data_IF_564240765547
#
_entry.id   IF_564240765547
#
_cell.length_a   1.000
_cell.length_b   1.000
_cell.length_c   1.000
_cell.angle_alpha   90.00
_cell.angle_beta   90.00
_cell.angle_gamma   90.00
#
_symmetry.space_group_name_H-M   'P 1'
#
loop_
_entity.id
_entity.type
_entity.pdbx_description
1 polymer ?
#
# COMPACT_ATOMS: atom_id res chain seq x y z
N UNK A 1 29.73 -10.48 25.24
CA UNK A 1 28.76 -10.79 25.90
C UNK A 1 27.42 -10.14 25.65
N UNK A 2 26.87 -11.17 24.79
CA UNK A 2 25.24 -11.06 23.91
C UNK A 2 24.74 -11.81 24.45
N UNK A 3 23.46 -11.74 25.24
CA UNK A 3 22.41 -12.83 25.19
C UNK A 3 21.64 -12.01 26.45
N UNK A 4 20.41 -11.66 26.48
CA UNK A 4 20.22 -11.62 27.41
C UNK A 4 18.24 -11.30 27.30
N UNK A 5 18.13 -11.03 26.29
CA UNK A 5 16.87 -9.73 25.89
C UNK A 5 15.55 -11.10 24.99
N UNK A 6 16.45 -12.11 24.96
CA UNK A 6 15.20 -12.97 24.35
C UNK A 6 14.33 -13.93 24.77
N UNK A 7 14.03 -13.67 26.52
CA UNK A 7 13.19 -14.78 27.02
C UNK A 7 12.53 -14.24 27.97
N UNK A 8 12.69 -12.72 27.97
CA UNK A 8 11.70 -11.97 28.86
C UNK A 8 10.25 -11.68 27.65
N UNK A 9 10.17 -11.76 27.05
CA UNK A 9 9.09 -11.37 25.83
C UNK A 9 8.32 -12.62 25.47
N UNK A 10 8.73 -14.23 26.53
CA UNK A 10 8.35 -15.44 25.73
C UNK A 10 7.43 -15.59 26.92
N UNK A 11 7.88 -15.32 28.12
CA UNK A 11 6.86 -15.08 29.47
C UNK A 11 5.60 -14.38 30.06
N UNK A 12 6.03 -13.15 28.59
CA UNK A 12 4.50 -12.39 28.86
C UNK A 12 3.12 -12.61 27.77
N UNK A 13 3.16 -13.64 27.05
CA UNK A 13 2.49 -14.35 26.59
C UNK A 13 1.22 -15.89 27.02
N UNK A 14 1.60 -16.11 28.15
CA UNK A 14 1.08 -16.92 28.99
C UNK A 14 0.34 -16.40 29.97
N UNK A 15 0.61 -15.05 30.82
CA UNK A 15 -0.26 -14.16 31.65
C UNK A 15 -1.87 -13.84 30.69
N UNK A 16 -2.49 -14.21 31.45
CA UNK A 16 -4.04 -13.54 30.66
C UNK A 16 -4.15 -12.17 31.06
N UNK A 17 -3.22 -11.16 31.91
CA UNK A 17 -3.20 -9.76 32.09
C UNK A 17 -2.59 -9.21 30.48
N UNK A 18 -2.49 -8.44 30.17
CA UNK A 18 -2.36 -7.42 29.28
C UNK A 18 -2.23 -7.93 27.73
N UNK A 19 -2.98 -8.30 26.83
CA UNK A 19 -3.28 -7.88 25.29
C UNK A 19 -4.54 -8.08 24.86
N UNK A 20 -5.01 -7.02 25.29
CA UNK A 20 -6.40 -7.07 24.53
C UNK A 20 -6.62 -6.64 23.37
N UNK A 21 -5.77 -7.22 22.43
CA UNK A 21 -5.96 -7.04 20.76
C UNK A 21 -7.38 -6.82 20.43
N UNK A 22 -7.71 -5.48 20.31
CA UNK A 22 -9.00 -4.67 19.48
C UNK A 22 -8.97 -5.03 18.25
N UNK A 23 -9.70 -5.79 17.46
CA UNK A 23 -10.24 -5.72 16.42
C UNK A 23 -10.84 -4.43 16.06
N UNK A 24 -10.70 -3.81 15.21
CA UNK A 24 -10.92 -2.58 14.42
C UNK A 24 -12.82 -2.22 14.51
N UNK A 25 -13.50 -3.10 14.13
CA UNK A 25 -14.95 -3.92 13.84
C UNK A 25 -15.76 -4.53 14.88
N UNK A 26 -15.13 -4.21 16.26
CA UNK A 26 -15.89 -4.38 17.45
C UNK A 26 -16.56 -3.47 18.41
N UNK A 27 -17.91 -3.37 17.87
CA UNK A 27 -18.18 -2.34 18.70
C UNK A 27 -18.49 -2.56 20.38
N UNK A 28 -17.25 -2.88 21.04
CA UNK A 28 -17.22 -2.76 22.64
C UNK A 28 -17.93 -2.11 23.36
N UNK A 29 -19.19 -2.49 23.82
CA UNK A 29 -20.57 -1.84 24.67
C UNK A 29 -19.49 -1.79 25.98
N UNK A 30 -18.04 -1.72 26.28
CA UNK A 30 -17.63 -1.00 27.35
C UNK A 30 -15.92 -0.55 26.91
N UNK A 31 -16.23 0.85 26.56
CA UNK A 31 -15.01 1.27 26.23
C UNK A 31 -14.38 2.49 27.03
N UNK A 32 -13.75 2.29 28.34
CA UNK A 32 -12.75 3.19 28.81
C UNK A 32 -11.57 3.58 27.75
N UNK A 33 -11.94 4.86 27.26
CA UNK A 33 -10.94 5.93 26.21
C UNK A 33 -9.87 5.16 26.04
N UNK A 34 -9.40 4.60 24.81
CA UNK A 34 -8.23 4.08 24.69
C UNK A 34 -7.26 5.45 24.30
N UNK A 35 -6.67 4.93 25.06
CA UNK A 35 -5.49 6.58 25.30
C UNK A 35 -3.52 5.78 25.00
N UNK A 36 -3.15 6.56 24.09
CA UNK A 36 -1.54 6.31 23.75
C UNK A 36 -0.68 7.66 24.31
N UNK A 37 0.49 7.45 24.32
CA UNK A 37 1.63 8.52 25.03
C UNK A 37 2.14 8.70 24.00
N UNK A 38 2.32 7.72 23.04
CA UNK A 38 3.48 7.80 22.04
C UNK A 38 3.37 7.51 20.64
N UNK A 39 3.69 7.49 19.41
CA UNK A 39 3.02 7.55 18.06
C UNK A 39 4.58 6.77 17.68
N UNK A 40 4.58 6.12 16.58
CA UNK A 40 5.08 5.11 15.82
C UNK A 40 4.66 4.87 14.28
N UNK A 41 4.98 5.56 13.69
CA UNK A 41 4.99 5.40 12.30
C UNK A 41 6.05 4.17 11.51
N UNK A 42 5.60 3.27 10.47
CA UNK A 42 6.06 2.59 9.71
C UNK A 42 5.81 2.24 8.40
N UNK A 43 6.60 2.22 7.31
CA UNK A 43 6.29 2.15 6.11
C UNK A 43 6.37 2.92 5.16
N UNK A 44 6.46 4.12 5.28
CA UNK A 44 6.80 5.23 4.51
C UNK A 44 7.95 5.08 3.88
N UNK A 45 8.56 5.11 2.48
CA UNK A 45 9.38 5.54 1.92
C UNK A 45 9.85 6.75 1.19
N UNK A 46 8.34 7.06 0.62
CA UNK A 46 8.26 8.37 -0.21
C UNK A 46 8.39 9.48 0.70
N UNK A 47 8.19 9.52 1.95
CA UNK A 47 7.77 10.62 2.35
C UNK A 47 8.64 10.11 3.80
N UNK A 48 9.22 11.58 4.59
CA UNK A 48 10.30 11.10 5.89
C UNK A 48 9.19 10.82 7.28
N UNK A 49 9.83 10.31 7.78
CA UNK A 49 8.27 10.23 9.19
C UNK A 49 8.55 11.55 10.10
N UNK A 50 9.45 12.93 9.30
CA UNK A 50 9.24 14.02 9.72
C UNK A 50 8.01 15.13 8.98
N UNK A 51 7.72 14.93 7.86
CA UNK A 51 6.75 15.11 7.04
C UNK A 51 5.13 14.76 7.81
N UNK A 52 5.31 13.03 7.64
CA UNK A 52 3.99 12.86 8.14
C UNK A 52 3.86 13.07 9.34
N UNK A 53 4.52 13.49 10.41
CA UNK A 53 4.42 14.12 11.91
C UNK A 53 3.64 15.47 11.69
N UNK A 54 4.33 15.95 10.42
CA UNK A 54 3.59 17.90 10.13
C UNK A 54 2.27 17.49 10.03
N UNK A 55 1.96 16.35 9.07
CA UNK A 55 0.95 16.78 8.21
C UNK A 55 -0.47 16.16 9.28
N UNK A 56 0.63 15.03 10.05
CA UNK A 56 -0.60 14.31 10.94
C UNK A 56 -1.14 15.50 12.26
N UNK A 57 -0.57 16.79 12.05
CA UNK A 57 -0.57 17.40 13.26
C UNK A 57 -0.19 16.31 14.74
N UNK A 58 0.51 15.75 14.48
CA UNK A 58 1.17 14.80 16.00
C UNK A 58 2.61 15.55 16.28
N UNK A 59 1.81 16.25 18.04
CA UNK A 59 3.40 17.11 18.82
C UNK A 59 3.70 15.53 19.61
N UNK A 60 4.86 15.73 20.06
CA UNK A 60 5.67 14.73 21.00
C UNK A 60 4.66 15.04 22.24
N UNK A 61 4.11 16.05 22.92
CA UNK A 61 3.41 15.35 24.35
C UNK A 61 2.06 15.70 24.04
N UNK A 62 1.24 14.69 24.48
CA UNK A 62 -0.30 14.32 24.88
C UNK A 62 -0.12 13.28 25.03
N UNK A 63 -1.56 12.67 25.74
CA UNK A 63 -1.97 11.56 25.43
C UNK A 63 -2.88 11.52 24.07
N UNK A 64 -3.05 10.72 23.23
CA UNK A 64 -3.52 10.77 22.07
C UNK A 64 -4.91 9.69 22.19
N UNK A 65 -6.36 9.85 22.00
CA UNK A 65 -7.51 9.01 21.96
C UNK A 65 -7.37 8.21 20.45
N UNK A 66 -8.50 7.23 20.76
CA UNK A 66 -8.48 7.17 19.17
C UNK A 66 -8.94 8.08 18.17
N UNK A 67 -10.22 9.05 18.29
CA UNK A 67 -10.68 9.92 17.59
C UNK A 67 -9.19 10.61 16.64
N UNK A 68 -8.46 11.30 18.21
CA UNK A 68 -7.16 11.86 17.42
C UNK A 68 -6.03 11.13 16.31
N UNK A 69 -6.29 9.69 16.65
CA UNK A 69 -5.40 9.10 15.04
C UNK A 69 -6.10 8.59 14.36
N UNK A 70 -7.35 8.41 14.73
CA UNK A 70 -8.22 8.70 12.99
C UNK A 70 -8.35 9.40 12.20
N UNK A 71 -8.36 10.83 13.37
CA UNK A 71 -8.57 12.28 12.41
C UNK A 71 -6.70 12.39 11.97
N UNK A 72 -5.94 11.80 12.54
CA UNK A 72 -4.44 12.11 12.06
C UNK A 72 -4.37 11.05 11.13
N UNK A 73 -4.76 9.67 10.88
CA UNK A 73 -4.38 9.04 9.32
C UNK A 73 -5.00 9.64 8.63
N UNK A 74 -6.63 10.15 8.57
CA UNK A 74 -7.08 10.81 7.29
C UNK A 74 -6.86 11.92 6.91
N UNK A 75 -5.81 12.78 7.95
CA UNK A 75 -5.10 13.98 7.46
C UNK A 75 -3.40 13.24 6.48
N UNK A 76 -3.16 12.22 7.26
CA UNK A 76 -1.73 11.64 5.83
C UNK A 76 -2.55 11.18 4.78
N UNK A 77 -3.86 10.23 4.65
CA UNK A 77 -4.05 9.25 3.60
C UNK A 77 -4.60 10.41 3.00
N UNK A 78 -5.35 11.60 3.29
CA UNK A 78 -5.83 12.92 2.27
C UNK A 78 -4.13 13.67 2.08
N UNK A 79 -2.68 13.71 2.30
CA UNK A 79 -2.03 14.37 1.92
C UNK A 79 -0.97 13.43 1.03
N UNK A 80 -1.04 11.69 0.87
CA UNK A 80 -0.91 11.24 0.07
C UNK A 80 -1.62 11.23 -1.57
N UNK A 81 -2.68 11.04 -1.09
CA UNK A 81 -3.57 11.27 -2.47
C UNK A 81 -3.77 12.50 -3.14
N UNK A 82 -3.70 13.44 -2.45
CA UNK A 82 -3.69 14.96 -3.15
C UNK A 82 -2.00 15.30 -3.68
N UNK A 83 -1.04 14.53 -3.60
CA UNK A 83 0.23 13.92 -4.18
C UNK A 83 0.15 13.36 -5.38
N UNK A 84 -0.63 12.63 -5.56
CA UNK A 84 -1.04 11.06 -6.93
C UNK A 84 -0.91 9.74 -5.92
N UNK A 85 -1.17 9.43 -4.98
CA UNK A 85 -0.63 8.29 -4.37
C UNK A 85 -1.82 7.54 -3.74
N UNK A 86 -2.90 6.99 -4.92
CA UNK A 86 -4.13 7.07 -4.97
C UNK A 86 -4.05 5.54 -4.06
N UNK A 87 -3.47 4.70 -3.95
CA UNK A 87 -3.53 3.23 -3.70
C UNK A 87 -2.69 3.32 -2.15
N UNK A 88 -2.15 4.29 -1.47
CA UNK A 88 -2.10 4.42 -0.02
C UNK A 88 -3.46 3.85 0.84
N UNK A 89 -2.86 3.17 1.52
CA UNK A 89 -3.86 2.37 2.52
C UNK A 89 -2.99 2.84 4.21
N UNK A 90 -3.80 3.35 5.12
CA UNK A 90 -3.04 3.33 5.95
C UNK A 90 -3.76 3.22 7.33
N UNK A 91 -3.29 1.89 8.39
CA UNK A 91 -3.55 1.28 9.55
C UNK A 91 -2.88 1.30 10.56
N UNK A 92 -3.67 1.30 11.60
CA UNK A 92 -3.35 1.68 13.03
C UNK A 92 -3.33 0.74 14.22
N UNK A 93 -2.90 0.26 14.82
CA UNK A 93 -3.54 -0.21 16.57
C UNK A 93 -2.46 0.23 17.68
N UNK A 94 -3.11 0.17 19.06
CA UNK A 94 -2.49 0.40 20.21
C UNK A 94 -2.29 -0.40 21.28
N UNK A 95 -0.68 -0.68 21.29
CA UNK A 95 0.16 -1.57 21.67
C UNK A 95 0.72 -0.94 23.19
N UNK A 96 0.80 -1.49 24.39
CA UNK A 96 1.33 -0.91 25.67
C UNK A 96 1.73 0.52 25.63
N UNK A 97 0.46 1.37 25.53
CA UNK A 97 0.46 2.54 25.72
C UNK A 97 0.60 3.17 24.34
N UNK A 98 1.18 2.63 23.38
CA UNK A 98 2.02 3.27 21.75
C UNK A 98 1.00 3.28 20.99
N UNK A 99 0.92 4.08 19.84
CA UNK A 99 0.34 3.88 18.80
C UNK A 99 1.26 3.50 17.57
N UNK A 100 1.00 2.01 16.66
CA UNK A 100 1.15 2.11 15.59
C UNK A 100 0.48 2.40 14.34
N UNK A 101 1.38 3.51 13.90
CA UNK A 101 0.69 4.00 12.20
C UNK A 101 1.19 2.97 11.12
N UNK A 102 0.93 2.60 10.40
CA UNK A 102 1.72 1.45 9.60
C UNK A 102 1.01 2.04 7.86
N UNK A 103 1.89 2.75 7.20
CA UNK A 103 1.43 3.22 5.59
C UNK A 103 2.05 1.77 4.35
N UNK A 104 0.70 1.65 3.69
CA UNK A 104 1.26 0.77 2.91
C UNK A 104 1.25 1.63 1.77
N UNK A 105 2.09 1.92 0.86
CA UNK A 105 2.31 3.19 -0.01
C UNK A 105 1.75 2.86 -1.40
N UNK A 106 1.25 1.72 -1.34
CA UNK A 106 0.70 1.46 -2.78
C UNK A 106 1.45 0.83 -3.66
N UNK A 107 2.77 -0.06 -3.57
CA UNK A 107 3.51 -0.46 -4.47
C UNK A 107 2.90 -1.46 -5.71
N UNK A 108 3.56 -1.56 -6.42
CA UNK A 108 2.72 -1.66 -8.21
C UNK A 108 3.78 -3.53 -8.10
N UNK A 109 3.25 -4.19 -8.39
CA UNK A 109 3.79 -5.63 -8.50
C UNK A 109 5.00 -5.58 -9.75
N UNK A 110 4.04 -6.13 -10.88
CA UNK A 110 4.38 -5.57 -11.97
C UNK A 110 4.06 -5.14 -12.85
N UNK A 111 4.60 -4.52 -13.83
CA UNK A 111 4.15 -3.31 -15.04
C UNK A 111 4.08 -4.53 -16.72
N UNK A 112 3.02 -4.23 -16.66
CA UNK A 112 2.01 -5.45 -18.02
C UNK A 112 1.93 -4.50 -19.28
N UNK A 113 3.23 -4.52 -20.19
CA UNK A 113 2.64 -3.90 -21.24
C UNK A 113 2.27 -4.73 -22.57
N UNK A 114 0.78 -4.32 -23.14
CA UNK A 114 0.16 -4.92 -23.92
C UNK A 114 0.39 -4.00 -25.57
N UNK A 115 1.02 -4.56 -26.31
CA UNK A 115 1.09 -4.23 -27.91
C UNK A 115 1.26 -4.59 -28.98
N UNK A 116 1.25 -4.18 -29.99
CA UNK A 116 1.78 -4.75 -31.21
C UNK A 116 3.33 -4.97 -31.94
N UNK A 117 3.91 -4.19 -31.05
CA UNK A 117 5.49 -3.33 -31.51
C UNK A 117 6.34 -4.30 -30.24
N UNK A 118 6.92 -5.04 -30.38
CA UNK A 118 7.74 -5.68 -29.24
C UNK A 118 9.28 -4.81 -28.70
N UNK A 119 9.71 -4.38 -29.59
CA UNK A 119 10.80 -3.24 -29.31
C UNK A 119 10.31 -2.09 -28.96
N UNK A 120 9.19 -1.53 -29.26
CA UNK A 120 8.28 -0.46 -29.12
C UNK A 120 7.82 -0.48 -27.61
N UNK A 121 7.73 -1.92 -26.49
CA UNK A 121 7.10 -2.15 -25.82
C UNK A 121 8.37 -2.44 -25.24
N UNK A 122 9.26 -3.09 -25.38
CA UNK A 122 10.36 -3.05 -24.42
C UNK A 122 10.70 -1.11 -23.76
N UNK A 123 10.85 -0.46 -25.32
CA UNK A 123 11.75 1.21 -24.86
C UNK A 123 10.43 1.80 -23.59
N UNK A 124 9.02 0.85 -23.64
CA UNK A 124 7.70 1.75 -22.77
C UNK A 124 8.33 1.11 -21.59
N UNK A 125 8.40 0.06 -21.30
CA UNK A 125 9.02 -0.79 -19.74
C UNK A 125 10.29 0.16 -19.04
N UNK A 126 11.42 0.39 -20.22
CA UNK A 126 12.34 1.22 -19.91
C UNK A 126 11.85 2.52 -19.25
N UNK A 127 10.91 3.17 -19.97
CA UNK A 127 10.40 4.58 -19.77
C UNK A 127 9.51 4.89 -18.53
N UNK A 128 9.02 4.12 -18.33
CA UNK A 128 8.12 4.06 -16.88
C UNK A 128 8.57 3.63 -15.45
N UNK A 129 9.50 4.44 -14.74
CA UNK A 129 10.07 4.63 -13.55
C UNK A 129 8.87 5.56 -12.54
N UNK A 130 8.96 4.69 -11.27
CA UNK A 130 8.14 5.22 -9.63
C UNK A 130 8.94 5.56 -9.14
N UNK A 131 9.06 6.24 -8.07
CA UNK A 131 9.95 6.65 -6.94
C UNK A 131 9.48 5.11 -6.14
N UNK A 132 10.14 4.46 -5.53
CA UNK A 132 10.18 3.20 -4.69
C UNK A 132 9.86 2.03 -5.35
N UNK A 133 9.34 2.00 -6.49
CA UNK A 133 8.30 1.03 -7.39
C UNK A 133 6.73 1.48 -6.62
N UNK A 134 6.39 2.91 -5.97
CA UNK A 134 5.16 2.99 -5.46
C UNK A 134 3.76 4.17 -6.38
N UNK A 135 2.85 3.28 -6.94
CA UNK A 135 2.28 3.95 -7.94
C UNK A 135 1.82 5.42 -7.68
N UNK A 136 2.04 5.99 -8.48
CA UNK A 136 1.46 7.67 -8.69
C UNK A 136 0.66 7.81 -10.03
N UNK A 137 -0.53 8.22 -9.79
CA UNK A 137 -1.06 8.51 -11.04
C UNK A 137 -0.76 9.92 -11.75
N UNK A 138 -0.45 10.60 -10.95
CA UNK A 138 -0.08 12.11 -11.62
C UNK A 138 1.76 11.63 -12.45
N UNK A 139 2.92 10.88 -11.29
CA UNK A 139 3.49 11.10 -12.27
C UNK A 139 3.47 9.31 -13.61
N UNK A 140 2.49 8.57 -13.68
CA UNK A 140 1.60 7.89 -14.46
C UNK A 140 1.15 8.27 -15.48
N UNK A 141 0.30 9.48 -15.46
CA UNK A 141 -0.16 10.64 -16.75
C UNK A 141 0.60 11.17 -17.09
N UNK A 142 1.84 12.09 -16.95
CA UNK A 142 2.57 12.76 -17.25
C UNK A 142 3.98 11.82 -18.29
N UNK A 143 3.86 10.47 -17.29
CA UNK A 143 4.73 9.89 -18.54
C UNK A 143 4.00 8.97 -19.75
N UNK A 144 2.94 8.67 -19.59
CA UNK A 144 1.85 8.46 -20.62
C UNK A 144 1.56 9.56 -21.90
N UNK A 145 1.37 11.13 -21.07
CA UNK A 145 1.62 12.00 -22.13
C UNK A 145 2.98 12.10 -22.75
N UNK A 146 3.89 11.66 -22.29
CA UNK A 146 5.69 12.06 -23.08
C UNK A 146 5.63 10.98 -24.03
N UNK A 147 5.54 9.69 -23.31
CA UNK A 147 5.69 8.44 -24.11
C UNK A 147 4.34 8.72 -25.69
N UNK A 148 3.39 9.08 -25.56
CA UNK A 148 2.59 9.76 -26.55
C UNK A 148 3.01 9.96 -27.81
N UNK A 149 3.85 11.36 -27.14
CA UNK A 149 4.21 12.21 -27.85
C UNK A 149 5.42 12.13 -28.83
N UNK A 150 6.68 10.72 -27.57
CA UNK A 150 7.99 10.37 -28.17
C UNK A 150 7.82 9.50 -29.39
N UNK A 151 6.63 8.31 -29.14
CA UNK A 151 7.16 7.43 -29.78
C UNK A 151 5.72 6.94 -30.79
N UNK A 152 4.64 8.75 -30.51
CA UNK A 152 3.94 8.61 -31.79
C UNK A 152 2.97 7.33 -31.85
N UNK A 153 2.23 6.96 -29.82
CA UNK A 153 1.33 6.13 -29.70
C UNK A 153 -0.09 7.19 -30.04
N UNK A 154 -1.02 7.00 -31.24
CA UNK A 154 -2.25 7.65 -30.91
C UNK A 154 -2.91 7.09 -29.69
N UNK A 155 -3.10 6.00 -29.13
CA UNK A 155 -3.86 5.79 -27.83
C UNK A 155 -3.24 4.87 -26.23
N UNK A 156 -3.02 5.10 -25.77
CA UNK A 156 -2.53 4.80 -24.39
C UNK A 156 -3.15 4.68 -23.29
N UNK A 157 -3.54 3.81 -22.82
CA UNK A 157 -4.64 3.04 -21.54
C UNK A 157 -3.79 2.47 -20.38
N UNK A 158 -4.23 2.36 -19.01
CA UNK A 158 -3.26 2.01 -18.47
C UNK A 158 -4.78 1.39 -17.40
N UNK A 159 -4.72 0.39 -16.37
CA UNK A 159 -5.61 0.17 -15.81
C UNK A 159 -4.39 -1.12 -14.37
N UNK A 160 -5.42 -0.73 -13.60
CA UNK A 160 -4.33 -1.52 -12.22
C UNK A 160 -5.43 -2.80 -11.87
N UNK A 161 -4.71 -3.46 -12.05
CA UNK A 161 -5.08 -5.57 -11.68
C UNK A 161 -4.78 -5.92 -10.49
N UNK A 162 -5.71 -6.08 -9.61
CA UNK A 162 -5.58 -6.90 -8.49
C UNK A 162 -4.48 -8.30 -8.35
N UNK A 163 -3.66 -8.62 -7.15
CA UNK A 163 -2.84 -9.42 -7.60
C UNK A 163 -3.55 -10.86 -6.66
N UNK A 164 -4.31 -11.37 -7.66
CA UNK A 164 -5.00 -13.11 -7.00
C UNK A 164 -4.61 -13.73 -5.87
N UNK A 165 -3.14 -13.90 -5.77
CA UNK A 165 -2.84 -14.77 -4.99
C UNK A 165 -1.99 -14.39 -3.94
N UNK A 166 -2.09 -13.43 -3.05
CA UNK A 166 -2.32 -12.84 -1.60
C UNK A 166 -3.43 -13.39 -1.36
N UNK A 167 -3.40 -14.33 -0.46
CA UNK A 167 -4.56 -14.95 0.51
C UNK A 167 -5.01 -13.34 1.04
N UNK A 168 -4.66 -12.62 1.17
CA UNK A 168 -4.23 -11.15 1.56
C UNK A 168 -5.65 -10.57 1.54
N UNK A 169 -5.51 -9.94 0.41
CA UNK A 169 -6.15 -8.99 -0.47
C UNK A 169 -7.67 -8.55 -0.48
N UNK A 170 -8.27 -9.67 0.60
CA UNK A 170 -9.78 -9.45 0.84
C UNK A 170 -10.01 -9.05 2.59
N UNK A 171 -8.94 -8.94 2.94
CA UNK A 171 -8.20 -8.95 4.66
C UNK A 171 -8.11 -7.50 4.87
N UNK A 172 -9.26 -6.65 5.14
CA UNK A 172 -8.73 -4.81 5.63
C UNK A 172 -7.10 -4.62 5.86
N UNK A 173 -6.69 -3.58 5.65
CA UNK A 173 -5.33 -3.75 5.92
C UNK A 173 -4.81 -3.94 7.57
N UNK A 174 -5.90 -3.10 8.16
CA UNK A 174 -5.95 -2.79 9.77
C UNK A 174 -6.23 -4.30 10.44
N UNK A 175 -6.72 -5.51 9.96
CA UNK A 175 -6.80 -7.32 9.88
C UNK A 175 -5.18 -7.43 10.28
N UNK A 176 -4.57 -7.52 8.91
CA UNK A 176 -3.29 -7.84 8.49
C UNK A 176 -2.43 -7.09 9.99
N UNK A 177 -2.38 -5.87 9.92
CA UNK A 177 -1.78 -5.68 11.12
C UNK A 177 -1.28 -6.59 12.30
N UNK A 178 -2.63 -6.85 12.84
CA UNK A 178 -2.70 -7.32 13.88
C UNK A 178 -1.96 -8.95 13.69
N UNK A 179 -2.33 -9.34 12.37
CA UNK A 179 -1.50 -10.91 11.86
C UNK A 179 -0.10 -10.45 11.96
N UNK A 180 0.19 -9.49 11.87
CA UNK A 180 1.93 -8.96 11.67
C UNK A 180 2.75 -9.05 12.64
N UNK A 181 1.56 -8.47 14.15
CA UNK A 181 2.56 -8.75 15.42
C UNK A 181 2.55 -10.04 16.16
N UNK A 182 1.96 -11.36 15.19
CA UNK A 182 2.13 -12.27 15.91
C UNK A 182 3.75 -13.36 15.18
N UNK A 183 4.18 -13.04 13.76
CA UNK A 183 5.01 -13.23 13.17
C UNK A 183 6.64 -12.46 14.11
N UNK A 184 7.17 -12.81 14.57
CA UNK A 184 8.63 -12.43 14.79
C UNK A 184 9.46 -11.92 13.92
N UNK A 185 9.79 -10.53 13.66
CA UNK A 185 11.11 -10.51 12.78
C UNK A 185 10.73 -10.26 11.40
N UNK A 186 10.01 -10.12 10.49
CA UNK A 186 9.57 -9.65 9.69
C UNK A 186 9.97 -8.44 9.48
N UNK A 187 10.80 -7.75 8.89
CA UNK A 187 11.17 -6.15 8.15
C UNK A 187 10.35 -5.89 7.54
N UNK A 188 8.73 -5.36 8.00
CA UNK A 188 7.75 -5.17 7.11
C UNK A 188 8.06 -5.01 5.54
N UNK A 189 7.55 -6.27 4.29
CA UNK A 189 8.04 -6.00 2.88
C UNK A 189 6.87 -5.91 3.01
N UNK A 190 5.77 -5.21 2.84
CA UNK A 190 4.45 -4.89 2.38
C UNK A 190 4.34 -5.58 0.75
N UNK A 191 3.81 -6.39 0.66
CA UNK A 191 3.57 -7.25 -0.94
C UNK A 191 2.79 -6.02 -1.49
N UNK A 192 3.03 -5.87 -2.60
CA UNK A 192 2.53 -4.94 -3.57
C UNK A 192 0.88 -6.03 -3.81
N UNK A 193 -0.73 -4.99 -4.20
CA UNK A 193 -1.80 -5.33 -4.11
C UNK A 193 -2.19 -5.32 -5.59
N UNK A 194 -1.35 -4.58 -6.23
CA UNK A 194 -1.50 -4.38 -7.96
C UNK A 194 -0.12 -4.30 -8.75
N UNK A 195 -0.80 -5.04 -9.80
CA UNK A 195 0.11 -4.88 -10.64
C UNK A 195 -0.50 -3.81 -12.03
N UNK A 196 0.33 -3.21 -12.65
CA UNK A 196 -0.24 -2.07 -13.57
C UNK A 196 -0.14 -2.48 -15.29
N UNK A 197 -1.01 -3.03 -15.95
CA UNK A 197 -1.15 -3.36 -17.10
C UNK A 197 -1.64 -1.84 -18.03
N UNK A 198 -0.83 -1.48 -19.03
CA UNK A 198 -0.90 -0.72 -19.90
C UNK A 198 -0.73 -1.47 -21.05
N UNK A 199 -1.87 -0.50 -22.12
CA UNK A 199 -2.44 -1.00 -23.24
C UNK A 199 -2.06 0.53 -24.13
N UNK A 200 -1.11 -0.20 -25.13
CA UNK A 200 -0.56 0.93 -26.24
C UNK A 200 -1.35 0.56 -27.74
N UNK A 201 -2.02 1.35 -28.14
CA UNK A 201 -2.28 0.87 -29.99
C UNK A 201 -2.11 2.08 -30.84
N UNK A 202 -1.95 1.96 -32.26
CA UNK A 202 -1.37 2.79 -33.12
C UNK A 202 -1.86 3.46 -33.91
N UNK A 203 -3.44 2.26 -34.14
CA UNK A 203 -4.63 2.55 -35.46
C UNK A 203 -5.81 2.77 -34.04
N UNK A 204 -6.43 3.61 -34.33
CA UNK A 204 -8.41 3.36 -33.74
C UNK A 204 -9.00 2.18 -34.03
N UNK A 205 -8.84 1.60 -33.39
CA UNK A 205 -10.22 0.35 -33.14
C UNK A 205 -11.41 0.55 -34.53
N UNK A 206 -11.23 0.21 -35.43
CA UNK A 206 -12.92 0.45 -36.29
C UNK A 206 -13.84 -0.16 -35.49
N UNK A 207 -14.77 0.44 -35.24
CA UNK A 207 -16.02 -0.09 -34.81
C UNK A 207 -16.25 -1.60 -36.31
N UNK A 208 -15.79 -2.56 -35.38
CA UNK A 208 -15.62 -4.16 -36.40
C UNK A 208 -15.23 -5.17 -34.96
N UNK A 209 -16.18 -6.26 -34.30
CA UNK A 209 -16.38 -7.50 -34.19
C UNK A 209 -14.62 -7.70 -34.41
N UNK A 210 -13.70 -7.56 -33.04
CA UNK A 210 -12.85 -8.39 -33.31
C UNK A 210 -12.74 -9.59 -32.68
N UNK A 211 -12.82 -10.52 -33.00
CA UNK A 211 -13.28 -11.95 -32.84
C UNK A 211 -12.00 -12.48 -31.41
N UNK A 212 -12.19 -12.46 -30.12
CA UNK A 212 -11.36 -13.28 -29.33
C UNK A 212 -10.82 -14.70 -29.53
N UNK A 213 -9.50 -14.28 -30.15
CA UNK A 213 -8.26 -15.17 -30.39
C UNK A 213 -8.61 -15.36 -28.72
N UNK A 214 -9.02 -16.92 -28.05
CA UNK A 214 -8.80 -17.46 -26.97
C UNK A 214 -7.63 -18.18 -27.08
N UNK A 215 -6.12 -18.21 -26.67
CA UNK A 215 -5.14 -19.00 -26.30
C UNK A 215 -5.14 -19.81 -25.58
N UNK A 216 -6.44 -20.18 -24.73
CA UNK A 216 -6.33 -21.08 -23.73
C UNK A 216 -6.65 -22.31 -24.07
N UNK A 217 -6.38 -23.19 -25.39
CA UNK A 217 -7.06 -24.69 -26.01
C UNK A 217 -5.69 -24.38 -26.54
N UNK A 218 -4.96 -25.33 -25.77
CA UNK A 218 -3.65 -26.11 -26.34
C UNK A 218 -3.22 -26.69 -24.50
N UNK A 219 -3.83 -27.70 -24.63
CA UNK A 219 -3.15 -28.65 -23.57
C UNK A 219 -2.25 -29.04 -24.39
N UNK A 220 -0.75 -29.40 -24.18
CA UNK A 220 -0.34 -30.75 -24.27
C UNK A 220 0.57 -30.92 -23.27
#
# INVERSE_FOLDING_TARGET
>A
MRIHLSVLFLILLTSPLYSKIYPLDSPSKDTKEQKGNKIKIYGNKIFTNEDILKVGRINDKGSFSRNDIVSTVKRIENFYVSKGYDLVEIGYILLMEEWFIFINEGRIGKIIIKGEDSLKTLLLKNAIRFKEDTFNSIDLKNMMEQIKREYGFKRVQYRLIPIPDNKTTRIPFSQKLTGMFTFENTRSYIEPSYDLMIVVKKKDWGEGLGASLDYSSFGL
#
